data_IF_243513557430
#
_entry.id   IF_243513557430
#
_cell.length_a   1.000
_cell.length_b   1.000
_cell.length_c   1.000
_cell.angle_alpha   90.00
_cell.angle_beta   90.00
_cell.angle_gamma   90.00
#
_symmetry.space_group_name_H-M   'P 1'
#
loop_
_entity.id
_entity.type
_entity.pdbx_description
1 polymer ?
#
# COMPACT_ATOMS: atom_id res chain seq x y z
N UNK A 1 -4.26 -17.47 4.48
CA UNK A 1 -5.44 -17.78 5.01
C UNK A 1 -6.21 -16.78 4.43
N UNK A 2 -7.73 -17.15 3.09
CA UNK A 2 -8.75 -17.07 3.20
C UNK A 2 -9.66 -16.68 4.25
N UNK A 3 -10.51 -15.79 4.32
CA UNK A 3 -12.10 -15.65 5.18
C UNK A 3 -13.05 -14.56 3.90
N UNK A 4 -13.92 -15.00 4.12
CA UNK A 4 -15.38 -13.97 3.91
C UNK A 4 -15.99 -13.77 5.03
N UNK A 5 -16.79 -12.30 4.99
CA UNK A 5 -17.51 -11.62 5.72
C UNK A 5 -18.53 -12.90 6.42
N UNK A 6 -19.42 -13.80 5.33
CA UNK A 6 -20.33 -14.85 5.80
C UNK A 6 -19.51 -15.90 6.57
N UNK A 7 -18.49 -16.20 6.39
CA UNK A 7 -17.42 -17.51 6.89
C UNK A 7 -17.42 -16.61 8.03
N UNK A 8 -16.28 -15.73 8.12
CA UNK A 8 -16.37 -15.29 10.15
C UNK A 8 -18.00 -14.87 10.60
N UNK A 9 -18.44 -14.32 9.80
CA UNK A 9 -19.82 -13.95 10.83
C UNK A 9 -20.41 -16.13 11.23
N UNK A 10 -20.52 -16.94 10.41
CA UNK A 10 -20.59 -18.18 10.58
C UNK A 10 -19.85 -18.96 12.09
N UNK A 11 -18.39 -18.70 11.65
CA UNK A 11 -17.43 -19.00 12.52
C UNK A 11 -17.54 -18.95 14.52
N UNK A 12 -18.56 -17.59 14.29
CA UNK A 12 -19.10 -17.01 15.60
C UNK A 12 -20.17 -17.12 16.07
N UNK A 13 -21.15 -18.06 15.33
CA UNK A 13 -22.61 -18.29 15.28
C UNK A 13 -23.60 -17.04 15.17
N UNK A 14 -23.17 -16.27 14.08
CA UNK A 14 -23.92 -14.77 13.82
C UNK A 14 -24.74 -15.25 12.63
N UNK A 15 -25.76 -14.72 12.62
CA UNK A 15 -26.97 -14.76 11.68
C UNK A 15 -26.81 -13.47 10.75
N UNK A 16 -26.52 -13.89 9.37
CA UNK A 16 -26.39 -12.73 8.39
C UNK A 16 -27.42 -11.61 8.95
N UNK A 17 -28.55 -11.93 9.27
CA UNK A 17 -29.88 -11.03 9.11
C UNK A 17 -29.97 -10.19 10.38
N UNK A 18 -29.31 -10.84 11.50
CA UNK A 18 -28.70 -10.17 12.67
C UNK A 18 -28.05 -8.99 12.78
N UNK A 19 -27.52 -9.01 11.18
CA UNK A 19 -26.10 -8.21 11.61
C UNK A 19 -26.27 -6.95 10.62
N UNK A 20 -25.75 -5.19 10.70
CA UNK A 20 -25.32 -4.64 9.53
C UNK A 20 -25.32 -4.84 8.28
N UNK A 21 -24.79 -6.24 8.00
CA UNK A 21 -24.63 -6.68 6.44
C UNK A 21 -26.13 -7.48 5.79
N UNK A 22 -26.94 -8.05 6.20
CA UNK A 22 -28.29 -8.26 5.60
C UNK A 22 -28.31 -8.05 4.04
N UNK A 23 -28.57 -6.60 3.96
CA UNK A 23 -29.06 -5.61 2.73
C UNK A 23 -27.47 -5.58 1.96
N UNK A 24 -26.60 -6.25 2.47
CA UNK A 24 -25.23 -6.01 1.33
C UNK A 24 -24.84 -6.92 0.39
N UNK A 25 -24.14 -6.84 -0.74
CA UNK A 25 -23.83 -7.53 -2.16
C UNK A 25 -23.72 -8.80 -1.92
N UNK A 26 -23.98 -9.84 -2.10
CA UNK A 26 -23.87 -11.56 -2.16
C UNK A 26 -22.45 -11.69 -2.29
N UNK A 27 -21.65 -11.10 -3.55
CA UNK A 27 -20.10 -10.86 -4.33
C UNK A 27 -19.45 -10.05 -3.03
N UNK A 28 -19.56 -9.37 -2.26
CA UNK A 28 -19.42 -8.97 -0.91
C UNK A 28 -18.86 -9.37 0.24
N UNK A 29 -20.49 -10.25 0.43
CA UNK A 29 -20.24 -10.78 1.92
C UNK A 29 -19.61 -12.48 1.30
N UNK A 30 -19.43 -12.78 0.33
CA UNK A 30 -18.48 -13.79 -0.19
C UNK A 30 -17.00 -13.99 -0.98
N UNK A 31 -16.92 -12.52 -0.86
CA UNK A 31 -15.48 -11.93 -1.40
C UNK A 31 -14.23 -12.55 0.19
N UNK A 32 -13.47 -13.49 -0.85
CA UNK A 32 -12.23 -14.15 -0.41
C UNK A 32 -11.30 -12.81 0.03
N UNK A 33 -11.28 -12.76 1.14
CA UNK A 33 -10.32 -11.72 1.79
C UNK A 33 -9.13 -12.50 2.32
N UNK A 34 -7.84 -12.14 1.58
CA UNK A 34 -6.41 -13.05 1.94
C UNK A 34 -5.79 -12.01 3.50
N UNK A 35 -6.31 -12.57 4.68
CA UNK A 35 -5.96 -12.18 5.54
C UNK A 35 -5.33 -13.28 6.85
N UNK A 36 -4.70 -12.70 8.18
CA UNK A 36 -5.08 -13.57 9.22
C UNK A 36 -6.34 -13.47 10.18
N UNK A 37 -6.78 -14.60 11.38
CA UNK A 37 -7.81 -13.90 11.90
C UNK A 37 -7.66 -13.02 13.23
N UNK A 38 -7.98 -11.58 12.49
CA UNK A 38 -8.00 -10.01 12.92
C UNK A 38 -9.01 -9.81 13.75
N UNK A 39 -10.12 -10.61 13.28
CA UNK A 39 -11.39 -10.01 13.20
C UNK A 39 -12.17 -10.07 14.57
N UNK A 40 -13.04 -8.82 14.98
CA UNK A 40 -13.62 -9.30 15.94
C UNK A 40 -14.63 -8.33 16.04
N UNK A 41 -15.74 -8.74 17.01
CA UNK A 41 -17.26 -7.92 16.73
C UNK A 41 -17.40 -7.14 18.16
N UNK A 42 -17.07 -5.85 17.88
CA UNK A 42 -16.86 -5.04 19.43
C UNK A 42 -18.50 -4.98 20.04
N UNK A 43 -19.13 -5.11 18.87
CA UNK A 43 -21.12 -4.84 19.46
C UNK A 43 -21.34 -5.58 18.57
N UNK A 44 -22.20 -6.55 19.45
CA UNK A 44 -22.68 -7.67 18.54
C UNK A 44 -24.26 -7.04 18.42
N UNK A 45 -24.64 -6.23 18.71
CA UNK A 45 -26.25 -5.58 18.31
C UNK A 45 -25.86 -4.40 16.95
N UNK A 46 -24.85 -4.17 16.91
CA UNK A 46 -24.55 -4.30 15.15
C UNK A 46 -24.16 -5.22 13.99
N UNK A 47 -23.34 -6.05 15.03
CA UNK A 47 -23.10 -6.85 14.12
C UNK A 47 -21.89 -6.84 13.34
N UNK A 48 -21.06 -5.57 13.47
CA UNK A 48 -19.98 -5.20 12.60
C UNK A 48 -18.52 -5.86 12.70
N UNK A 49 -17.95 -6.46 12.21
CA UNK A 49 -16.83 -7.29 12.22
C UNK A 49 -15.94 -6.04 12.21
N UNK A 50 -15.11 -5.86 12.81
CA UNK A 50 -13.60 -4.44 13.43
C UNK A 50 -12.26 -5.50 12.87
N UNK A 51 -11.54 -4.93 11.74
CA UNK A 51 -10.15 -5.61 11.70
C UNK A 51 -8.93 -5.17 12.51
N UNK A 52 -8.38 -5.62 13.32
CA UNK A 52 -6.97 -5.38 13.73
C UNK A 52 -7.41 -4.67 14.65
N UNK A 53 -8.27 -4.29 15.55
CA UNK A 53 -8.89 -3.26 15.96
C UNK A 53 -8.93 -1.64 15.82
N UNK A 54 -8.60 -1.44 14.76
CA UNK A 54 -8.58 -0.41 13.88
C UNK A 54 -9.93 0.26 12.84
N UNK A 55 -10.60 -0.69 11.92
CA UNK A 55 -11.20 -0.36 10.69
C UNK A 55 -12.81 -1.98 10.71
N UNK A 56 -13.63 -0.66 10.39
CA UNK A 56 -14.86 -1.37 10.26
C UNK A 56 -15.05 -2.10 9.10
N UNK A 57 -15.62 -3.22 8.98
CA UNK A 57 -15.58 -4.02 8.14
C UNK A 57 -17.11 -3.33 6.93
N UNK A 58 -17.19 -3.00 6.26
CA UNK A 58 -18.38 -2.25 5.40
C UNK A 58 -18.29 -2.37 4.10
N UNK A 59 -19.88 -2.74 3.71
CA UNK A 59 -20.29 -2.45 2.44
C UNK A 59 -20.34 -0.98 2.19
N UNK A 60 -20.32 -1.01 0.54
CA UNK A 60 -20.27 0.04 -0.12
C UNK A 60 -21.50 1.22 -0.06
N UNK A 61 -22.68 0.83 0.51
CA UNK A 61 -23.89 1.77 0.87
C UNK A 61 -23.04 1.69 2.36
N UNK A 62 -23.01 1.29 3.31
CA UNK A 62 -22.75 1.83 4.66
C UNK A 62 -21.48 2.74 4.80
N UNK A 63 -20.58 2.47 3.80
CA UNK A 63 -19.87 3.81 3.97
C UNK A 63 -20.53 5.03 3.25
N UNK A 64 -20.80 4.46 2.09
CA UNK A 64 -22.09 5.95 1.95
C UNK A 64 -22.71 6.23 2.62
N UNK A 65 -23.52 6.23 3.50
CA UNK A 65 -24.32 6.46 4.72
C UNK A 65 -23.08 6.83 5.41
N UNK A 66 -21.80 7.03 5.97
CA UNK A 66 -21.13 7.53 6.97
C UNK A 66 -20.32 8.64 6.28
N UNK A 67 -20.20 8.59 5.13
CA UNK A 67 -19.82 9.72 4.04
C UNK A 67 -20.36 10.08 2.66
N UNK A 68 -21.80 10.34 2.88
CA UNK A 68 -22.76 10.66 1.45
C UNK A 68 -21.87 10.93 0.00
N UNK A 69 -20.84 11.84 0.04
CA UNK A 69 -20.31 12.26 -1.26
C UNK A 69 -19.82 11.13 -2.15
N UNK A 70 -19.56 10.02 -1.56
CA UNK A 70 -18.74 8.99 -2.19
C UNK A 70 -20.34 7.98 -2.96
N UNK A 71 -21.37 8.75 -2.50
CA UNK A 71 -22.77 7.71 -3.94
C UNK A 71 -22.18 8.91 -5.06
N UNK A 72 -21.45 9.38 -5.49
CA UNK A 72 -20.66 10.25 -6.91
C UNK A 72 -19.85 9.46 -7.51
N UNK A 73 -19.54 8.29 -7.16
CA UNK A 73 -17.97 7.19 -7.32
C UNK A 73 -19.15 6.35 -8.33
N UNK A 74 -18.45 7.14 -9.62
CA UNK A 74 -19.08 6.07 -10.66
C UNK A 74 -17.88 4.86 -11.07
N UNK A 75 -18.09 3.72 -9.98
CA UNK A 75 -17.01 2.64 -10.37
C UNK A 75 -18.21 1.35 -10.27
N UNK A 76 -17.81 0.61 -11.51
CA UNK A 76 -18.40 -0.77 -11.97
C UNK A 76 -18.54 -1.91 -10.47
N UNK A 77 -17.58 -1.61 -9.76
CA UNK A 77 -17.23 -3.32 -8.89
C UNK A 77 -17.41 -2.42 -7.67
N UNK A 78 -17.62 -1.11 -7.50
CA UNK A 78 -18.03 -0.94 -6.06
C UNK A 78 -18.73 -1.84 -5.08
N UNK A 79 -19.75 -2.35 -5.64
CA UNK A 79 -20.59 -3.40 -4.23
C UNK A 79 -19.77 -4.38 -4.53
N UNK A 80 -18.97 -4.65 -4.86
CA UNK A 80 -18.40 -5.89 -5.04
C UNK A 80 -17.28 -6.73 -3.96
N UNK A 81 -16.58 -5.45 -3.17
CA UNK A 81 -15.24 -5.31 -1.68
C UNK A 81 -16.21 -5.13 -0.61
N UNK A 82 -15.75 -6.32 0.33
CA UNK A 82 -15.56 -5.72 2.06
C UNK A 82 -14.89 -4.43 2.01
N UNK A 83 -15.00 -2.90 1.91
CA UNK A 83 -14.14 -2.19 2.61
C UNK A 83 -13.70 -2.03 4.48
N UNK A 84 -12.72 -1.07 4.54
CA UNK A 84 -12.59 -1.34 5.76
C UNK A 84 -12.83 0.25 6.06
N UNK A 85 -13.74 0.66 6.78
CA UNK A 85 -13.97 2.23 7.23
C UNK A 85 -13.67 2.86 8.52
N UNK A 86 -12.81 3.97 9.01
CA UNK A 86 -12.34 4.15 10.19
C UNK A 86 -12.75 5.63 10.36
N UNK A 87 -13.48 6.31 11.19
CA UNK A 87 -13.87 8.23 11.31
C UNK A 87 -14.32 8.54 10.34
N UNK A 88 -15.07 8.18 9.33
CA UNK A 88 -15.47 8.58 8.20
C UNK A 88 -16.48 9.89 8.50
N UNK A 89 -17.43 9.79 9.76
CA UNK A 89 -18.35 10.58 10.23
C UNK A 89 -17.38 12.22 10.72
N UNK A 90 -16.29 11.94 11.03
CA UNK A 90 -16.05 12.56 11.34
C UNK A 90 -14.95 13.61 10.23
N UNK A 91 -14.95 12.75 9.05
CA UNK A 91 -14.36 13.02 7.57
C UNK A 91 -15.38 13.98 7.06
N UNK A 92 -17.08 13.71 7.25
CA UNK A 92 -18.29 13.99 6.51
C UNK A 92 -18.46 15.48 7.41
N UNK A 93 -18.26 15.68 8.81
CA UNK A 93 -18.21 16.82 9.54
C UNK A 93 -17.07 18.00 9.20
N UNK A 94 -15.88 17.22 8.59
CA UNK A 94 -14.70 18.80 8.03
C UNK A 94 -15.33 19.06 6.99
N UNK A 95 -15.64 17.99 6.10
CA UNK A 95 -15.99 18.38 4.82
C UNK A 95 -17.06 19.40 4.70
N UNK A 96 -18.19 19.80 5.90
CA UNK A 96 -19.47 20.33 6.32
C UNK A 96 -18.75 21.55 6.60
N UNK A 97 -17.82 21.73 7.80
CA UNK A 97 -17.14 22.93 8.59
C UNK A 97 -15.80 23.31 7.67
N UNK A 98 -15.02 22.72 7.32
CA UNK A 98 -13.27 23.23 6.85
C UNK A 98 -13.19 22.92 5.55
N UNK A 99 -13.83 22.91 4.54
CA UNK A 99 -13.57 21.84 3.38
C UNK A 99 -12.57 22.33 2.91
N UNK A 100 -12.35 23.25 2.81
CA UNK A 100 -10.21 23.55 2.40
C UNK A 100 -9.19 22.71 3.08
N UNK A 101 -9.94 22.24 4.35
CA UNK A 101 -8.58 21.36 5.40
C UNK A 101 -9.16 19.60 5.08
N UNK A 102 -9.83 19.20 4.15
CA UNK A 102 -9.90 18.13 3.73
C UNK A 102 -9.02 17.64 2.57
N UNK A 103 -8.45 16.68 2.72
CA UNK A 103 -7.29 16.17 1.72
C UNK A 103 -7.36 14.57 1.75
N UNK A 104 -7.37 13.54 0.64
CA UNK A 104 -7.22 13.06 0.39
C UNK A 104 -5.90 11.72 0.39
N UNK A 105 -5.51 11.10 1.14
CA UNK A 105 -3.96 10.57 0.92
C UNK A 105 -4.58 9.14 0.00
N UNK A 106 -3.36 8.91 -0.66
CA UNK A 106 -3.03 6.97 -1.06
C UNK A 106 -2.13 6.75 -2.07
N UNK A 107 -1.91 5.89 -2.87
CA UNK A 107 -0.60 5.53 -3.35
C UNK A 107 -0.35 3.77 -3.65
N UNK A 108 0.18 3.79 -4.80
CA UNK A 108 0.08 1.99 -4.68
C UNK A 108 1.77 1.77 -4.05
N UNK A 109 1.75 0.28 -3.48
CA UNK A 109 3.44 -0.09 -4.28
C UNK A 109 3.71 0.08 -5.44
N UNK A 110 4.76 -0.06 -5.36
CA UNK A 110 5.66 0.12 -6.96
C UNK A 110 5.57 -1.13 -7.61
N UNK A 111 6.12 -2.62 -6.86
CA UNK A 111 6.01 -3.48 -7.27
C UNK A 111 5.65 -4.61 -5.65
N UNK A 112 5.29 -5.78 -6.11
CA UNK A 112 4.92 -6.86 -5.00
C UNK A 112 6.29 -8.17 -5.21
N UNK A 113 6.16 -9.38 -4.91
CA UNK A 113 6.50 -10.67 -4.98
C UNK A 113 6.96 -10.89 -6.59
N UNK A 114 7.89 -11.41 -6.77
CA UNK A 114 8.54 -11.64 -7.73
C UNK A 114 8.21 -11.37 -9.31
N UNK A 115 8.35 -9.65 -8.77
CA UNK A 115 8.75 -8.63 -9.93
C UNK A 115 9.84 -8.01 -10.65
N UNK A 116 10.42 -8.12 -9.28
CA UNK A 116 11.70 -7.19 -9.20
C UNK A 116 12.98 -8.55 -8.44
N UNK A 117 13.64 -8.88 -9.37
CA UNK A 117 15.19 -9.74 -8.86
C UNK A 117 16.09 -8.86 -8.52
N UNK A 118 17.04 -9.59 -7.52
CA UNK A 118 18.22 -8.97 -7.17
C UNK A 118 19.10 -10.46 -7.52
N UNK A 119 19.86 -9.94 -8.87
CA UNK A 119 21.01 -11.08 -9.00
C UNK A 119 22.43 -10.67 -8.62
N UNK A 120 22.91 -11.67 -7.66
CA UNK A 120 24.12 -11.06 -6.92
C UNK A 120 25.21 -12.38 -7.20
N UNK A 121 26.25 -11.87 -7.86
CA UNK A 121 27.54 -12.85 -8.28
C UNK A 121 28.55 -12.16 -7.64
N UNK A 122 29.37 -13.72 -7.09
CA UNK A 122 30.80 -13.56 -6.08
C UNK A 122 31.87 -13.73 -7.00
N UNK A 123 32.36 -13.60 -6.45
CA UNK A 123 34.06 -13.58 -6.98
C UNK A 123 34.30 -15.25 -7.52
N UNK A 124 33.73 -16.33 -6.87
CA UNK A 124 34.23 -16.95 -7.11
C UNK A 124 33.31 -17.68 -8.59
N UNK A 125 32.29 -17.09 -9.09
CA UNK A 125 31.90 -17.00 -10.20
C UNK A 125 30.39 -17.74 -9.72
N UNK A 126 29.61 -18.13 -8.56
CA UNK A 126 28.66 -18.61 -8.24
C UNK A 126 27.61 -17.26 -7.95
N UNK A 127 26.43 -17.49 -8.31
CA UNK A 127 25.30 -16.57 -8.24
C UNK A 127 23.99 -17.15 -7.82
N UNK A 128 23.75 -15.94 -7.18
CA UNK A 128 22.27 -15.72 -6.11
C UNK A 128 21.30 -14.93 -6.56
N UNK A 129 20.23 -15.28 -6.32
CA UNK A 129 18.94 -14.50 -6.67
C UNK A 129 18.11 -14.52 -5.33
N UNK A 130 17.58 -13.20 -5.51
CA UNK A 130 16.19 -12.99 -4.41
C UNK A 130 15.40 -11.97 -4.96
N UNK A 131 14.38 -12.24 -4.16
CA UNK A 131 13.25 -11.39 -4.37
C UNK A 131 13.54 -9.80 -3.71
N UNK A 132 13.23 -9.14 -4.19
CA UNK A 132 13.84 -7.91 -3.94
C UNK A 132 12.47 -7.35 -2.67
N UNK A 133 11.08 -7.32 -3.10
CA UNK A 133 9.98 -6.85 -2.43
C UNK A 133 10.26 -7.87 -0.82
N UNK A 134 9.96 -9.36 -0.81
CA UNK A 134 10.46 -10.14 0.13
C UNK A 134 11.66 -10.30 0.90
N UNK A 135 12.96 -9.73 0.06
CA UNK A 135 14.09 -10.21 0.47
C UNK A 135 14.60 -11.54 0.96
N UNK A 136 13.72 -12.49 0.47
CA UNK A 136 13.86 -14.44 0.41
C UNK A 136 14.44 -14.63 -1.14
N UNK A 137 15.41 -15.61 -0.21
CA UNK A 137 16.33 -16.31 -1.66
C UNK A 137 15.38 -17.22 -2.39
N UNK A 138 15.59 -17.05 -3.80
CA UNK A 138 15.15 -18.25 -4.67
C UNK A 138 16.36 -19.59 -4.33
N UNK A 139 15.32 -20.77 -4.95
CA UNK A 139 16.76 -22.10 -4.83
C UNK A 139 17.65 -21.99 -5.89
N UNK A 140 17.08 -21.81 -6.84
CA UNK A 140 18.09 -21.83 -8.23
C UNK A 140 18.28 -21.16 -9.35
N UNK A 141 17.01 -20.47 -9.52
CA UNK A 141 16.40 -19.28 -10.59
C UNK A 141 15.43 -18.21 -10.41
N UNK A 142 15.90 -16.96 -11.23
CA UNK A 142 14.69 -16.04 -10.60
C UNK A 142 13.09 -16.45 -10.97
N UNK A 143 12.61 -16.16 -9.98
CA UNK A 143 11.30 -16.07 -9.92
C UNK A 143 10.89 -17.34 -9.59
N UNK A 144 11.64 -18.41 -9.40
CA UNK A 144 11.48 -19.65 -8.63
C UNK A 144 10.90 -20.05 -7.67
N UNK A 145 11.19 -20.97 -6.94
CA UNK A 145 10.27 -21.52 -5.43
C UNK A 145 11.53 -20.79 -4.44
N UNK A 146 11.06 -20.46 -3.29
CA UNK A 146 12.11 -19.66 -2.42
C UNK A 146 12.70 -21.00 -1.54
N UNK A 147 13.63 -20.36 -1.15
CA UNK A 147 14.85 -21.41 -0.82
C UNK A 147 14.01 -21.23 0.85
N UNK A 148 14.41 -22.96 1.76
CA UNK A 148 14.01 -23.19 2.77
C UNK A 148 15.35 -22.41 3.65
N UNK A 149 15.53 -21.05 3.89
CA UNK A 149 16.33 -20.60 4.77
C UNK A 149 16.06 -18.97 4.97
N UNK A 150 16.44 -19.07 6.29
CA UNK A 150 16.29 -17.67 7.23
C UNK A 150 17.23 -16.51 6.26
N UNK A 151 18.44 -17.38 5.55
CA UNK A 151 19.12 -16.04 4.85
C UNK A 151 17.88 -15.37 3.96
N UNK A 152 18.00 -14.12 4.34
CA UNK A 152 17.66 -13.08 3.23
C UNK A 152 18.57 -12.18 2.77
N UNK A 153 18.53 -10.89 2.19
CA UNK A 153 18.81 -10.33 0.94
C UNK A 153 20.10 -9.29 2.28
N UNK A 154 19.49 -9.10 3.41
CA UNK A 154 20.34 -8.27 4.09
C UNK A 154 21.40 -8.81 5.07
N UNK A 155 20.69 -10.27 5.20
CA UNK A 155 21.47 -11.06 6.11
C UNK A 155 22.47 -11.42 5.21
N UNK A 156 22.64 -11.70 3.71
CA UNK A 156 22.96 -12.28 2.57
C UNK A 156 24.58 -11.48 2.23
N UNK A 157 24.22 -10.21 2.51
CA UNK A 157 24.89 -9.00 2.16
C UNK A 157 26.12 -9.07 3.26
N UNK A 158 25.31 -9.01 4.57
CA UNK A 158 26.10 -9.10 5.87
C UNK A 158 27.63 -9.87 6.04
N UNK A 159 27.12 -11.03 5.26
CA UNK A 159 28.03 -12.48 4.70
C UNK A 159 28.95 -12.29 4.73
N UNK A 160 28.33 -11.85 3.10
CA UNK A 160 28.81 -11.91 1.98
C UNK A 160 29.62 -10.64 1.33
N UNK A 161 29.66 -9.39 1.64
CA UNK A 161 29.63 -8.34 1.18
C UNK A 161 31.03 -7.81 0.55
N UNK A 162 32.34 -8.34 0.97
CA UNK A 162 33.81 -8.59 0.46
C UNK A 162 33.69 -9.16 -0.16
N UNK A 163 32.61 -10.36 -0.83
CA UNK A 163 32.96 -11.38 -1.79
C UNK A 163 32.43 -10.89 -3.09
N UNK A 164 31.66 -10.45 -2.84
CA UNK A 164 30.52 -9.79 -4.27
C UNK A 164 31.26 -8.99 -5.45
N UNK A 165 31.26 -9.91 -6.19
CA UNK A 165 31.39 -9.14 -7.78
C UNK A 165 31.03 -8.22 -8.24
N UNK A 166 29.55 -8.46 -8.32
CA UNK A 166 28.30 -7.44 -9.18
C UNK A 166 26.71 -7.91 -8.61
N UNK A 167 26.50 -6.76 -8.64
CA UNK A 167 24.93 -7.03 -7.90
C UNK A 167 23.94 -6.57 -9.44
N UNK A 168 23.49 -7.11 -10.04
CA UNK A 168 22.24 -6.55 -11.05
C UNK A 168 20.49 -6.71 -10.68
N UNK A 169 19.52 -6.03 -10.96
CA UNK A 169 18.49 -6.14 -10.91
C UNK A 169 17.67 -6.72 -12.15
N UNK A 170 16.71 -7.10 -12.45
CA UNK A 170 15.58 -7.25 -13.40
C UNK A 170 14.71 -7.08 -13.21
N UNK A 171 13.56 -6.66 -13.53
CA UNK A 171 12.62 -5.77 -14.01
C UNK A 171 11.60 -6.79 -14.52
N UNK A 172 10.71 -7.76 -14.00
CA UNK A 172 10.00 -8.74 -14.97
C UNK A 172 8.25 -8.00 -14.85
N UNK A 173 7.72 -6.99 -14.12
CA UNK A 173 6.86 -6.28 -14.37
C UNK A 173 6.58 -5.82 -16.19
N UNK A 174 5.67 -6.20 -16.42
CA UNK A 174 5.25 -5.92 -18.09
C UNK A 174 3.93 -4.62 -18.03
N UNK A 175 3.54 -4.49 -17.04
CA UNK A 175 2.66 -3.33 -16.65
C UNK A 175 1.76 -3.06 -15.66
N UNK A 176 1.06 -2.65 -15.70
CA UNK A 176 0.07 -2.61 -14.21
C UNK A 176 -0.97 -3.73 -14.51
N UNK A 177 -1.07 -4.19 -12.54
CA UNK A 177 -2.19 -4.99 -12.56
C UNK A 177 -3.45 -3.96 -12.54
N UNK A 178 -4.88 -5.24 -12.50
CA UNK A 178 -6.00 -4.60 -11.90
C UNK A 178 -6.13 -3.98 -10.59
N UNK A 179 -5.64 -4.84 -9.58
CA UNK A 179 -5.62 -4.41 -8.38
C UNK A 179 -4.23 -3.13 -8.59
N UNK A 180 -3.31 -2.34 -9.02
CA UNK A 180 -2.56 -1.76 -8.84
C UNK A 180 -3.29 -0.25 -9.75
N UNK A 181 -4.08 -0.32 -11.01
CA UNK A 181 -4.70 0.52 -11.18
C UNK A 181 -5.62 0.65 -10.06
N UNK A 182 -6.97 -0.19 -9.13
CA UNK A 182 -7.75 0.70 -8.22
C UNK A 182 -6.88 1.08 -7.29
N UNK A 183 -5.60 0.61 -6.89
CA UNK A 183 -4.60 1.66 -6.12
C UNK A 183 -4.38 2.79 -6.46
N UNK A 184 -4.07 3.55 -7.88
CA UNK A 184 -4.45 4.58 -8.67
C UNK A 184 -5.86 5.29 -8.54
N UNK A 185 -6.79 4.77 -9.23
CA UNK A 185 -8.11 5.17 -9.24
C UNK A 185 -9.15 5.60 -8.04
N UNK A 186 -9.06 5.12 -7.17
CA UNK A 186 -9.76 4.54 -6.07
C UNK A 186 -9.55 6.28 -5.48
N UNK A 187 -8.17 6.35 -4.96
CA UNK A 187 -8.16 7.65 -4.25
C UNK A 187 -8.16 8.97 -5.21
N UNK A 188 -8.12 9.06 -6.63
CA UNK A 188 -8.87 9.55 -7.27
C UNK A 188 -10.12 9.96 -7.59
N UNK A 189 -10.98 8.73 -7.24
CA UNK A 189 -12.42 9.09 -7.49
C UNK A 189 -13.06 9.49 -6.18
N UNK A 190 -12.21 9.34 -4.96
CA UNK A 190 -12.71 9.73 -3.76
C UNK A 190 -12.61 11.37 -3.74
N UNK A 191 -11.31 11.54 -4.33
CA UNK A 191 -11.13 13.36 -3.88
C UNK A 191 -11.61 13.73 -5.11
N UNK A 192 -12.04 13.54 -6.20
CA UNK A 192 -13.18 13.77 -7.23
C UNK A 192 -14.72 13.85 -6.15
N UNK A 193 -15.20 13.09 -5.61
CA UNK A 193 -16.51 12.78 -5.31
C UNK A 193 -16.68 13.72 -4.24
N UNK A 194 -15.51 13.92 -3.54
CA UNK A 194 -15.48 14.90 -2.07
C UNK A 194 -15.44 16.28 -2.38
N UNK A 195 -14.79 16.19 -3.87
CA UNK A 195 -14.10 17.98 -3.85
C UNK A 195 -12.99 18.35 -3.01
N UNK A 196 -11.98 17.30 -3.15
CA UNK A 196 -11.25 17.31 -2.12
C UNK A 196 -9.80 17.83 -2.90
N UNK A 197 -8.39 18.06 -2.11
CA UNK A 197 -7.23 17.78 -2.64
C UNK A 197 -6.86 16.31 -2.18
N UNK A 198 -5.81 16.19 -3.57
CA UNK A 198 -4.97 14.60 -2.89
C UNK A 198 -3.55 14.65 -2.83
N UNK A 199 -3.25 14.43 -2.47
CA UNK A 199 -1.62 13.89 -2.03
C UNK A 199 -1.64 12.22 -2.34
N UNK A 200 -0.46 11.79 -3.16
CA UNK A 200 0.03 10.14 -3.85
C UNK A 200 1.19 10.55 -3.38
N UNK A 201 1.69 9.12 -2.78
CA UNK A 201 2.94 8.45 -2.66
C UNK A 201 3.42 7.10 -3.93
N UNK A 202 4.29 7.29 -4.83
CA UNK A 202 5.21 6.64 -5.44
C UNK A 202 6.61 5.73 -4.30
N UNK A 203 5.87 5.29 -3.45
CA UNK A 203 7.25 4.71 -2.78
C UNK A 203 8.62 4.61 -2.86
N UNK A 204 9.21 4.49 -3.90
CA UNK A 204 10.90 4.59 -4.34
C UNK A 204 11.71 4.96 -3.60
N UNK A 205 11.47 6.13 -2.86
CA UNK A 205 12.39 6.45 -1.93
C UNK A 205 12.57 5.26 -0.53
N UNK A 206 11.48 4.39 -0.74
CA UNK A 206 11.52 3.30 0.65
C UNK A 206 12.50 2.46 -0.13
N UNK A 207 12.15 1.92 -0.68
CA UNK A 207 12.65 0.52 -1.42
C UNK A 207 14.46 1.35 -1.71
N UNK A 208 14.74 2.67 -2.52
CA UNK A 208 16.02 2.81 -2.52
C UNK A 208 16.62 2.76 -0.86
N UNK A 209 15.97 3.42 0.27
CA UNK A 209 16.63 3.26 1.71
C UNK A 209 17.14 1.71 2.03
N UNK A 210 16.13 1.26 1.74
CA UNK A 210 15.94 -0.44 2.04
C UNK A 210 17.49 -0.82 1.67
N UNK A 211 17.63 -0.92 0.09
CA UNK A 211 18.39 -0.93 -0.77
C UNK A 211 19.82 -0.66 0.09
N UNK A 212 20.00 0.75 -0.23
CA UNK A 212 21.47 1.68 0.57
C UNK A 212 21.49 0.84 1.56
N UNK A 213 20.68 0.35 2.82
CA UNK A 213 21.39 0.00 3.87
C UNK A 213 21.84 -1.83 3.52
N UNK A 214 21.50 -2.27 2.79
CA UNK A 214 21.58 -3.80 2.40
C UNK A 214 23.04 -3.90 1.66
N UNK A 215 23.52 -2.43 1.10
CA UNK A 215 24.23 -2.18 0.26
C UNK A 215 25.60 -1.78 1.17
N UNK A 216 26.03 -1.62 2.72
CA UNK A 216 26.53 -1.02 3.55
C UNK A 216 27.70 -1.87 3.70
N UNK A 217 27.96 -3.18 3.36
CA UNK A 217 29.13 -4.34 3.74
C UNK A 217 29.85 -3.72 2.07
N UNK A 218 29.35 -3.47 0.77
CA UNK A 218 30.22 -3.20 -0.15
C UNK A 218 31.29 -2.44 -0.54
N UNK A 219 32.22 -2.55 -1.25
CA UNK A 219 33.25 -1.33 -1.83
C UNK A 219 32.02 0.10 -1.89
N UNK A 220 32.73 0.61 -2.09
CA UNK A 220 32.26 2.37 -2.63
C UNK A 220 31.84 2.59 -4.06
N UNK A 221 32.69 2.10 -4.75
CA UNK A 221 32.28 1.78 -6.58
C UNK A 221 31.23 1.10 -6.78
N UNK A 222 31.30 -0.13 -6.18
CA UNK A 222 30.19 -1.11 -6.69
C UNK A 222 28.91 -0.78 -6.05
N UNK A 223 29.16 -0.27 -4.89
CA UNK A 223 27.67 0.51 -4.32
C UNK A 223 27.03 1.73 -5.03
N UNK A 224 27.30 2.24 -5.48
CA UNK A 224 27.18 3.67 -6.55
C UNK A 224 26.65 2.82 -7.84
N UNK A 225 27.57 2.13 -8.13
CA UNK A 225 26.74 1.68 -9.11
C UNK A 225 25.61 0.60 -9.32
N UNK A 226 25.28 -0.36 -8.37
CA UNK A 226 24.00 -0.90 -7.69
C UNK A 226 23.43 -0.08 -7.57
N UNK A 227 23.07 0.95 -6.57
CA UNK A 227 22.36 1.89 -6.66
C UNK A 227 21.74 2.53 -7.76
N UNK A 228 22.46 3.26 -8.51
CA UNK A 228 22.40 3.84 -10.18
C UNK A 228 21.51 2.59 -10.63
N UNK A 229 21.87 1.36 -10.91
CA UNK A 229 21.29 0.12 -12.01
C UNK A 229 19.79 0.13 -11.25
N UNK A 230 19.79 0.25 -9.95
CA UNK A 230 18.39 -0.28 -9.09
C UNK A 230 17.53 0.94 -9.57
N UNK A 231 17.81 2.15 -9.90
CA UNK A 231 17.20 3.78 -9.53
C UNK A 231 16.57 3.17 -11.11
N UNK A 232 17.50 2.46 -12.53
CA UNK A 232 17.05 2.81 -13.64
C UNK A 232 15.52 1.73 -13.42
N UNK A 233 15.87 0.23 -13.05
CA UNK A 233 14.71 -0.41 -12.59
C UNK A 233 13.36 0.84 -12.00
N UNK A 234 13.69 1.43 -11.34
CA UNK A 234 12.75 2.07 -10.32
C UNK A 234 11.74 3.31 -11.15
N UNK A 235 12.36 4.03 -11.73
CA UNK A 235 11.98 5.05 -12.83
C UNK A 235 11.26 4.11 -13.53
N UNK A 236 11.70 3.19 -14.34
CA UNK A 236 10.69 2.59 -15.33
C UNK A 236 9.42 1.68 -14.78
N UNK A 237 9.86 1.26 -13.58
CA UNK A 237 8.23 0.88 -12.87
C UNK A 237 7.25 2.25 -12.65
N UNK A 238 7.94 3.24 -11.99
CA UNK A 238 7.52 4.48 -11.42
C UNK A 238 6.41 5.01 -12.55
N UNK A 239 7.31 5.22 -14.12
CA UNK A 239 7.14 5.74 -15.42
C UNK A 239 5.42 5.34 -15.71
N UNK A 240 5.12 3.84 -15.48
CA UNK A 240 4.03 3.18 -15.64
C UNK A 240 2.94 3.67 -14.73
N UNK A 241 3.00 4.59 -13.22
CA UNK A 241 2.29 5.08 -12.59
C UNK A 241 2.28 6.27 -12.98
N UNK A 242 3.11 7.20 -13.27
CA UNK A 242 2.79 8.66 -13.89
C UNK A 242 2.02 8.53 -15.06
N UNK A 243 2.38 7.68 -16.30
CA UNK A 243 1.15 7.77 -17.10
C UNK A 243 -0.35 7.23 -16.90
N UNK A 244 -0.62 6.25 -15.81
CA UNK A 244 -2.01 6.61 -15.51
C UNK A 244 -2.28 7.35 -14.61
N UNK A 245 -1.41 8.07 -13.20
CA UNK A 245 -1.85 9.43 -12.51
C UNK A 245 -1.93 10.40 -13.70
N UNK A 246 -1.43 10.40 -14.84
CA UNK A 246 -2.01 11.59 -15.85
C UNK A 246 -2.97 11.32 -16.60
N UNK A 247 -3.23 10.24 -16.99
CA UNK A 247 -4.71 9.57 -17.37
C UNK A 247 -5.71 10.34 -16.89
N UNK A 248 -5.81 9.44 -15.19
CA UNK A 248 -6.79 9.93 -14.70
C UNK A 248 -6.79 11.26 -13.70
N UNK A 249 -6.05 12.43 -13.96
CA UNK A 249 -6.02 13.53 -13.71
C UNK A 249 -6.50 13.88 -15.35
N UNK A 250 -7.14 14.16 -16.19
CA UNK A 250 -7.35 14.71 -16.93
C UNK A 250 -9.11 14.26 -16.85
N UNK A 251 -9.54 13.45 -16.62
CA UNK A 251 -11.12 12.80 -16.34
C UNK A 251 -11.20 13.20 -14.84
N UNK A 252 -10.83 12.73 -13.60
CA UNK A 252 -10.97 13.11 -12.63
C UNK A 252 -10.67 14.47 -11.84
N UNK A 253 -10.97 15.90 -12.25
CA UNK A 253 -11.20 17.00 -11.55
C UNK A 253 -10.95 16.78 -9.90
N UNK A 254 -9.72 17.04 -9.43
CA UNK A 254 -9.54 17.45 -7.82
C UNK A 254 -9.19 18.51 -7.61
N UNK A 255 -9.78 18.94 -6.47
CA UNK A 255 -9.14 20.68 -6.42
C UNK A 255 -7.40 20.98 -5.98
N UNK A 256 -6.77 19.89 -5.82
CA UNK A 256 -5.34 19.92 -5.95
C UNK A 256 -4.81 18.55 -5.79
N UNK A 257 -3.56 18.52 -6.77
CA UNK A 257 -3.01 17.18 -6.20
C UNK A 257 -1.68 17.58 -6.15
N UNK A 258 -0.52 16.84 -5.30
CA UNK A 258 0.47 16.94 -5.12
C UNK A 258 1.17 15.03 -5.35
N UNK A 259 2.18 14.61 -5.97
CA UNK A 259 2.60 13.82 -5.86
C UNK A 259 4.20 13.51 -5.06
N UNK A 260 4.15 12.74 -4.86
CA UNK A 260 5.62 12.34 -3.53
C UNK A 260 6.34 11.18 -3.96
N UNK A 261 7.51 11.44 -4.71
CA UNK A 261 8.49 10.55 -5.31
C UNK A 261 9.59 10.75 -4.77
N UNK A 262 10.74 10.22 -5.51
CA UNK A 262 12.15 10.30 -5.60
C UNK A 262 12.74 10.71 -6.46
N UNK A 263 12.37 11.49 -7.48
CA UNK A 263 12.51 11.88 -8.10
C UNK A 263 12.49 13.81 -8.06
N UNK A 264 11.15 13.91 -7.06
CA UNK A 264 11.17 15.39 -6.74
C UNK A 264 11.91 15.66 -5.21
N UNK A 265 13.27 15.92 -5.45
CA UNK A 265 13.92 15.95 -4.28
C UNK A 265 13.26 17.02 -3.13
N UNK A 266 12.35 18.10 -3.92
CA UNK A 266 11.83 19.38 -3.13
C UNK A 266 10.95 18.94 -2.36
N UNK A 267 10.12 17.46 -2.52
CA UNK A 267 8.35 17.34 -2.09
C UNK A 267 9.39 16.27 -0.60
N UNK A 268 10.50 15.61 -0.92
CA UNK A 268 11.28 14.76 -0.06
C UNK A 268 11.87 15.45 0.96
N UNK A 269 12.73 16.24 0.32
CA UNK A 269 13.01 17.35 1.48
C UNK A 269 12.16 18.01 2.69
N UNK A 270 10.65 18.42 1.74
CA UNK A 270 9.42 18.62 2.47
C UNK A 270 9.08 17.31 3.30
N UNK A 271 9.09 16.54 3.41
CA UNK A 271 8.14 15.65 3.73
C UNK A 271 9.08 14.93 5.06
N UNK A 272 10.59 15.00 4.45
CA UNK A 272 11.92 14.19 5.67
C UNK A 272 11.45 15.58 6.88
N UNK A 273 11.36 16.65 6.14
CA UNK A 273 11.29 17.49 7.57
C UNK A 273 10.25 17.28 7.95
N UNK A 274 8.89 17.66 7.87
CA UNK A 274 7.63 17.72 8.32
C UNK A 274 7.35 16.62 9.20
N UNK A 275 7.72 15.43 8.78
CA UNK A 275 7.80 14.07 9.74
C UNK A 275 8.83 13.71 10.85
N UNK A 276 9.86 14.08 10.88
CA UNK A 276 11.17 14.13 11.94
C UNK A 276 10.08 14.73 13.25
N UNK A 277 9.57 15.74 13.43
CA UNK A 277 9.23 15.83 14.28
C UNK A 277 8.17 15.30 15.25
N UNK A 278 7.76 13.93 14.64
CA UNK A 278 6.51 12.55 14.83
C UNK A 278 7.18 11.50 14.60
N UNK A 279 7.93 11.15 13.93
CA UNK A 279 8.52 9.89 13.81
C UNK A 279 10.21 9.55 14.41
N UNK A 280 11.25 10.25 14.42
CA UNK A 280 12.21 10.81 15.35
C UNK A 280 12.32 10.41 16.60
N UNK A 281 11.40 10.56 17.35
CA UNK A 281 11.31 10.50 19.27
C UNK A 281 11.59 9.09 19.42
N UNK A 282 12.48 9.11 20.24
CA UNK A 282 13.25 7.98 20.81
C UNK A 282 12.04 7.16 21.26
N UNK A 283 10.72 7.49 22.18
CA UNK A 283 9.97 6.25 22.19
C UNK A 283 9.30 6.07 21.08
N UNK A 284 8.98 6.42 20.15
CA UNK A 284 8.95 6.27 18.66
C UNK A 284 9.54 4.96 18.45
N UNK A 285 10.75 5.20 17.95
CA UNK A 285 11.74 4.71 17.13
C UNK A 285 11.49 3.14 17.81
N UNK A 286 11.74 2.77 19.11
CA UNK A 286 12.02 1.48 19.95
C UNK A 286 10.53 0.94 19.39
N UNK A 287 9.09 1.04 19.38
CA UNK A 287 8.15 0.51 18.72
C UNK A 287 7.90 0.69 17.48
N UNK A 288 8.72 0.93 16.52
CA UNK A 288 7.71 0.52 15.15
C UNK A 288 8.45 -0.67 14.64
N UNK A 289 9.68 -1.34 15.06
CA UNK A 289 11.05 -2.49 14.54
C UNK A 289 11.54 -3.00 15.30
N UNK A 290 11.81 -4.26 15.22
CA UNK A 290 13.17 -4.88 15.73
C UNK A 290 13.88 -5.15 14.36
N UNK A 291 13.63 -4.91 12.99
CA UNK A 291 14.43 -5.43 11.61
C UNK A 291 15.07 -3.99 11.15
N UNK A 292 16.46 -3.56 11.98
CA UNK A 292 17.23 -2.74 11.60
C UNK A 292 17.23 -2.40 10.00
N UNK A 293 17.67 -3.47 9.15
CA UNK A 293 17.49 -3.26 8.07
C UNK A 293 16.05 -2.60 7.20
N UNK A 294 14.73 -3.19 7.71
CA UNK A 294 13.83 -2.10 7.32
C UNK A 294 13.64 -0.89 8.17
N UNK A 295 13.89 -0.50 8.88
CA UNK A 295 13.75 0.83 9.81
C UNK A 295 13.65 1.82 9.23
N UNK A 296 14.38 2.81 8.60
CA UNK A 296 14.34 3.86 7.41
C UNK A 296 12.92 3.64 6.46
N UNK A 297 12.45 2.50 5.84
CA UNK A 297 11.86 2.28 5.16
C UNK A 297 10.34 2.28 5.61
N UNK A 298 10.38 1.27 6.87
CA UNK A 298 9.00 1.63 7.69
C UNK A 298 8.71 3.10 8.37
N UNK A 299 9.49 2.98 8.74
CA UNK A 299 9.64 5.25 8.54
C UNK A 299 8.83 6.10 8.01
N UNK A 300 9.22 5.42 6.74
CA UNK A 300 8.36 6.51 5.37
C UNK A 300 7.07 5.66 5.15
N UNK A 301 6.85 4.61 5.36
CA UNK A 301 5.21 4.07 5.46
C UNK A 301 4.50 4.82 6.30
N UNK A 302 5.02 4.41 7.55
CA UNK A 302 3.93 4.82 9.02
C UNK A 302 4.17 6.57 8.90
N UNK A 303 4.84 6.93 7.80
CA UNK A 303 4.54 8.72 8.28
C UNK A 303 3.56 9.18 6.41
N UNK A 304 3.53 8.13 5.45
CA UNK A 304 3.00 8.55 4.75
C UNK A 304 1.30 8.84 4.90
N UNK A 305 0.38 8.02 5.35
CA UNK A 305 -0.75 8.80 5.54
C UNK A 305 -0.90 10.10 6.12
N UNK A 306 0.20 10.60 6.35
CA UNK A 306 -0.30 12.16 6.93
C UNK A 306 0.10 12.78 5.89
N UNK A 307 1.04 12.81 4.38
CA UNK A 307 1.32 13.51 3.51
C UNK A 307 0.58 15.07 3.04
N UNK A 308 -1.08 14.87 3.40
CA UNK A 308 -1.35 15.88 3.14
C UNK A 308 -1.05 17.15 4.59
N UNK A 309 -0.97 16.83 5.35
CA UNK A 309 -0.50 17.20 6.70
C UNK A 309 0.50 18.26 6.21
N UNK A 310 1.38 17.40 6.20
CA UNK A 310 3.04 17.88 5.25
C UNK A 310 2.85 18.87 4.37
N UNK A 311 2.07 18.60 3.41
CA UNK A 311 2.30 18.97 1.93
C UNK A 311 0.82 20.31 1.97
N UNK A 312 -0.08 19.76 2.50
CA UNK A 312 -1.16 21.39 2.25
C UNK A 312 -1.18 21.70 3.56
N UNK A 313 -1.29 21.25 5.16
CA UNK A 313 -1.40 21.48 5.87
C UNK A 313 -2.84 21.29 6.14
N UNK A 314 -3.21 20.33 5.84
CA UNK A 314 -4.44 19.52 5.87
C UNK A 314 -4.73 18.87 7.33
N UNK A 315 -6.20 19.33 7.66
CA UNK A 315 -6.63 18.65 9.56
C UNK A 315 -7.16 17.51 9.12
N UNK A 316 -8.25 17.01 8.33
CA UNK A 316 -8.99 16.27 7.98
C UNK A 316 -8.22 15.37 6.77
N UNK A 317 -7.84 14.37 6.92
CA UNK A 317 -7.41 13.43 6.03
C UNK A 317 -8.13 11.96 6.19
N UNK A 318 -8.17 11.21 4.73
CA UNK A 318 -8.58 10.00 4.44
C UNK A 318 -7.68 9.36 3.21
N UNK A 319 -7.55 8.15 4.20
CA UNK A 319 -6.39 7.73 3.74
C UNK A 319 -7.30 6.46 2.69
N UNK A 320 -6.82 6.52 0.99
CA UNK A 320 -6.93 5.63 0.71
C UNK A 320 -6.68 4.20 0.13
N UNK A 321 -6.35 2.96 0.80
CA UNK A 321 -5.20 2.25 0.33
C UNK A 321 -5.64 0.62 0.35
N UNK A 322 -4.99 -0.40 0.39
CA UNK A 322 -4.96 -1.59 0.14
C UNK A 322 -5.12 -1.84 2.11
N UNK A 323 -5.87 -3.01 2.36
CA UNK A 323 -6.04 -3.10 3.70
C UNK A 323 -4.70 -3.80 4.35
N UNK A 324 -3.58 -4.07 4.01
CA UNK A 324 -2.32 -4.09 4.58
C UNK A 324 -1.86 -3.07 5.02
N UNK A 325 -2.39 -1.58 4.46
CA UNK A 325 -1.53 -0.55 5.00
C UNK A 325 -2.34 0.11 6.65
N UNK A 326 -3.53 -1.13 6.98
CA UNK A 326 -3.77 -0.79 8.50
C UNK A 326 -2.98 -0.86 9.68
N UNK A 327 -1.82 -1.28 9.08
CA UNK A 327 -0.81 -1.11 10.73
C UNK A 327 -0.05 0.33 10.01
N UNK A 328 0.52 0.75 9.30
CA UNK A 328 1.13 2.04 8.76
C UNK A 328 -0.14 3.35 9.69
N UNK A 329 -1.46 2.98 8.84
CA UNK A 329 -2.18 4.13 9.19
C UNK A 329 -2.68 4.21 10.63
N UNK A 330 -2.71 3.00 11.53
CA UNK A 330 -3.14 2.97 12.77
C UNK A 330 -1.54 3.35 13.95
N UNK A 331 -0.87 3.24 13.26
CA UNK A 331 0.66 3.91 14.07
C UNK A 331 0.64 5.49 13.38
N UNK A 332 0.40 5.78 12.19
CA UNK A 332 0.74 7.50 11.53
C UNK A 332 -0.60 8.01 12.66
N UNK A 333 -2.07 7.41 12.56
CA UNK A 333 -3.10 8.17 13.38
C UNK A 333 -2.53 8.41 14.67
N UNK A 334 -2.18 7.75 15.56
CA UNK A 334 -1.57 7.06 17.01
C UNK A 334 -0.62 9.07 16.94
N UNK A 335 0.22 8.71 16.09
CA UNK A 335 1.15 10.05 16.31
C UNK A 335 1.05 11.08 15.55
N UNK A 336 -0.15 11.21 15.16
CA UNK A 336 -0.48 12.53 14.67
C UNK A 336 -1.87 13.29 15.05
N UNK A 337 -2.13 12.27 16.54
CA UNK A 337 -3.91 12.73 16.74
C UNK A 337 -4.04 13.96 17.45
N UNK A 338 -2.84 14.73 17.66
CA UNK A 338 -3.78 15.87 18.06
C UNK A 338 -3.35 16.67 17.04
N UNK A 339 -3.08 16.67 15.85
CA UNK A 339 -2.60 17.38 14.89
C UNK A 339 -3.35 17.54 13.68
N UNK A 340 -4.19 16.24 13.47
CA UNK A 340 -4.53 15.69 12.49
C UNK A 340 -6.33 15.13 12.87
N UNK A 341 -7.32 14.68 12.30
CA UNK A 341 -8.15 13.93 12.39
C UNK A 341 -7.69 12.64 10.97
N UNK A 342 -7.70 11.94 11.45
CA UNK A 342 -7.05 10.90 10.24
C UNK A 342 -8.32 9.22 10.09
N UNK A 343 -8.91 9.76 8.47
CA UNK A 343 -10.01 8.53 8.65
C UNK A 343 -9.12 8.14 7.34
N UNK A 344 -10.21 6.39 7.08
CA UNK A 344 -9.72 5.49 5.91
C UNK A 344 -10.84 4.96 5.41
N UNK A 345 -10.31 4.61 4.13
CA UNK A 345 -11.41 3.44 2.91
C UNK A 345 -10.05 2.57 2.81
N UNK A 346 -9.99 1.68 3.58
CA UNK A 346 -9.41 0.28 2.86
C UNK A 346 -9.70 -0.51 2.11
N UNK A 347 -9.39 -1.03 0.92
CA UNK A 347 -9.99 -2.36 0.41
C UNK A 347 -8.92 -3.77 0.21
N UNK A 348 -9.80 -4.56 -0.06
CA UNK A 348 -9.10 -5.70 -0.05
C UNK A 348 -8.15 -6.21 -1.36
N UNK A 349 -7.09 -6.70 -1.15
CA UNK A 349 -6.09 -7.60 -2.34
C UNK A 349 -7.23 -8.41 -3.14
N UNK A 350 -6.97 -8.45 -4.17
CA UNK A 350 -7.67 -9.21 -5.20
C UNK A 350 -6.75 -10.70 -5.39
N UNK A 351 -7.24 -11.73 -5.58
CA UNK A 351 -6.57 -12.98 -6.03
C UNK A 351 -6.33 -12.97 -7.16
N UNK A 352 -4.87 -13.71 -7.18
CA UNK A 352 -4.16 -13.72 -8.58
C UNK A 352 -5.09 -14.75 -9.48
N UNK A 353 -4.88 -15.07 -10.41
CA UNK A 353 -5.24 -16.18 -11.42
C UNK A 353 -5.23 -17.64 -10.95
N UNK A 354 -4.37 -17.55 -9.95
CA UNK A 354 -3.65 -19.06 -8.98
C UNK A 354 -4.67 -19.51 -8.19
N UNK A 355 -5.58 -18.36 -7.77
CA UNK A 355 -6.78 -18.56 -6.84
C UNK A 355 -6.61 -18.91 -4.96
N UNK A 356 -5.17 -19.27 -5.27
CA UNK A 356 -4.09 -19.56 -3.49
C UNK A 356 -3.08 -18.26 -3.17
N UNK A 357 -3.19 -17.16 -4.50
CA UNK A 357 -2.04 -15.83 -3.76
C UNK A 357 -2.88 -14.59 -4.18
N UNK A 358 -2.64 -13.65 -3.62
CA UNK A 358 -2.93 -12.31 -4.21
C UNK A 358 -2.42 -11.86 -5.44
N UNK A 359 -2.62 -11.00 -6.10
CA UNK A 359 -1.84 -10.05 -7.10
C UNK A 359 -0.38 -9.45 -6.36
N UNK A 360 -0.25 -9.18 -5.52
CA UNK A 360 0.81 -8.43 -4.82
C UNK A 360 2.04 -10.11 -4.47
N UNK A 361 1.42 -11.29 -4.42
CA UNK A 361 2.28 -12.17 -3.83
C UNK A 361 2.00 -13.42 -4.84
N UNK A 362 2.41 -13.50 -5.82
CA UNK A 362 2.55 -14.22 -7.05
C UNK A 362 3.58 -14.30 -8.02
N UNK A 363 3.81 -15.18 -8.67
CA UNK A 363 4.43 -15.14 -10.06
C UNK A 363 4.25 -14.50 -10.86
N UNK A 364 4.83 -13.91 -12.06
CA UNK A 364 4.49 -13.05 -13.21
C UNK A 364 3.39 -13.73 -14.18
N UNK A 365 3.19 -15.00 -14.07
CA UNK A 365 2.49 -15.76 -14.81
C UNK A 365 1.15 -15.59 -14.41
N UNK A 366 0.33 -15.16 -13.03
CA UNK A 366 -0.68 -15.23 -12.46
C UNK A 366 -0.89 -14.02 -12.19
N UNK A 367 -0.28 -12.68 -13.06
CA UNK A 367 -0.46 -11.25 -12.80
C UNK A 367 -1.04 -10.95 -13.57
N UNK A 368 -2.64 -10.24 -13.64
CA UNK A 368 -3.49 -9.79 -14.54
C UNK A 368 -2.89 -8.67 -15.59
N UNK A 369 -1.92 -8.50 -15.73
CA UNK A 369 -0.96 -7.62 -16.64
C UNK A 369 -2.09 -6.96 -17.46
N UNK A 370 -2.18 -5.88 -17.71
CA UNK A 370 -2.40 -5.27 -18.95
C UNK A 370 -4.16 -5.63 -19.50
N UNK A 371 -4.89 -6.47 -18.34
CA UNK A 371 -6.18 -7.11 -18.99
C UNK A 371 -7.37 -6.32 -18.20
N UNK A 372 -7.39 -4.87 -17.61
CA UNK A 372 -8.30 -4.30 -17.67
C UNK A 372 -8.63 -3.18 -18.66
N UNK A 373 -10.04 -3.43 -19.11
CA UNK A 373 -10.93 -2.41 -19.50
C UNK A 373 -11.21 -1.25 -18.77
N UNK A 374 -10.41 -0.06 -18.72
CA UNK A 374 -9.89 1.09 -17.86
C UNK A 374 -11.34 1.69 -17.62
N UNK A 375 -12.07 1.58 -16.42
CA UNK A 375 -13.39 2.74 -16.56
C UNK A 375 -13.31 3.75 -16.93
N UNK A 376 -12.06 4.24 -17.40
CA UNK A 376 -12.05 5.74 -18.27
C UNK A 376 -12.53 5.53 -19.60
N UNK A 377 -12.79 4.18 -19.90
CA UNK A 377 -13.71 3.64 -21.29
C UNK A 377 -15.45 4.23 -21.14
N UNK A 378 -16.05 4.70 -20.04
CA UNK A 378 -17.08 4.47 -19.52
C UNK A 378 -17.47 6.39 -18.59
N UNK A 379 -16.51 6.86 -18.69
CA UNK A 379 -16.54 8.32 -18.12
C UNK A 379 -16.17 9.10 -19.02
#
# INVERSE_FOLDING_TARGET
MFYTVRGLLKDRGIRLEDTAYRNCNEQMLDFRIASGDFYEIPDVSDGILRFKNAADLLCYNMLCEQLPPLKRIVFRHKEMFPYYGENLVKICEGLKNEPESVCVEGGPCLFGEHEVTAVIELNDGSSYFFDYSTGKKYHDQENGAYAQTDLDLAGFMEQNGENIKDIVFHNHKTGLTYQEYLHVFFPFAVANALQAALVMTLPDMSYRKYLEYCLRYLRKDLREKTVKGFEEILYHISDMYLELIDELRKVLAVKGFALVHGRDQKMLDLFYEKRAPFIEKNKVLRSLTSNMAKLESIKDYISMPALPYYVFGSKYIIEVNSMDETDSYRKCRKFHKKDTVMGCILFPELLSEDGINTLYCTTPEYKDYGKFKSELEEL
#
